data_IF_662941498995
#
_entry.id   IF_662941498995
#
_cell.length_a   1.000
_cell.length_b   1.000
_cell.length_c   1.000
_cell.angle_alpha   90.00
_cell.angle_beta   90.00
_cell.angle_gamma   90.00
#
_symmetry.space_group_name_H-M   'P 1'
#
loop_
_entity.id
_entity.type
_entity.pdbx_description
1 polymer ?
#
# COMPACT_ATOMS: atom_id res chain seq x y z
N UNK A 1 17.77 21.40 -20.05
CA UNK A 1 16.40 22.78 -19.47
C UNK A 1 17.16 23.14 -17.78
N UNK A 2 16.58 24.17 -17.28
CA UNK A 2 16.63 24.30 -15.97
C UNK A 2 15.58 22.97 -14.95
N UNK A 3 15.93 22.49 -14.50
CA UNK A 3 15.54 21.39 -13.41
C UNK A 3 14.47 21.79 -13.18
N UNK A 4 14.48 23.34 -12.63
CA UNK A 4 13.06 23.78 -12.01
C UNK A 4 11.85 23.88 -12.76
N UNK A 5 12.49 23.83 -14.62
CA UNK A 5 11.06 23.90 -15.35
C UNK A 5 10.25 22.57 -15.65
N UNK A 6 11.26 21.77 -15.26
CA UNK A 6 10.46 20.54 -15.15
C UNK A 6 9.85 19.83 -14.20
N UNK A 7 10.52 20.05 -13.00
CA UNK A 7 10.10 19.71 -11.95
C UNK A 7 9.69 20.83 -10.36
N UNK A 8 8.83 20.16 -9.71
CA UNK A 8 8.88 21.22 -8.81
C UNK A 8 9.28 20.79 -7.34
N UNK A 9 9.89 21.53 -6.80
CA UNK A 9 9.90 21.13 -5.15
C UNK A 9 10.14 20.33 -4.75
N UNK A 10 8.20 20.14 -4.02
CA UNK A 10 7.82 19.06 -3.69
C UNK A 10 7.60 17.48 -4.23
N UNK A 11 7.99 17.62 -5.39
CA UNK A 11 8.25 16.09 -6.25
C UNK A 11 8.67 15.13 -5.60
N UNK A 12 8.28 13.81 -5.24
CA UNK A 12 8.82 12.53 -4.79
C UNK A 12 9.61 12.24 -5.54
N UNK A 13 11.18 12.32 -5.53
CA UNK A 13 11.85 10.85 -6.73
C UNK A 13 12.17 9.93 -5.96
N UNK A 14 12.10 9.05 -6.81
CA UNK A 14 12.78 7.51 -6.28
C UNK A 14 13.65 6.96 -7.74
N UNK A 15 14.71 6.62 -6.95
CA UNK A 15 15.63 6.00 -8.32
C UNK A 15 16.01 4.84 -8.15
N UNK A 16 15.51 4.12 -9.16
CA UNK A 16 15.86 2.15 -9.06
C UNK A 16 17.12 2.28 -9.78
N UNK A 17 17.62 1.20 -9.26
CA UNK A 17 19.12 0.96 -9.45
C UNK A 17 20.42 2.19 -9.33
N UNK A 18 20.10 2.81 -7.68
CA UNK A 18 21.13 3.86 -7.58
C UNK A 18 22.50 3.08 -7.38
N UNK A 19 23.49 3.52 -8.38
CA UNK A 19 24.66 2.92 -7.88
C UNK A 19 26.15 4.37 -6.82
N UNK A 20 25.49 5.84 -6.99
CA UNK A 20 26.34 5.88 -6.27
C UNK A 20 25.22 7.52 -5.95
N UNK A 21 25.94 8.59 -5.17
CA UNK A 21 25.47 9.54 -4.91
C UNK A 21 25.11 10.42 -5.24
N UNK A 22 25.51 10.88 -6.55
CA UNK A 22 25.53 11.99 -7.46
C UNK A 22 24.46 12.44 -7.98
N UNK A 23 23.30 11.63 -7.94
CA UNK A 23 22.20 11.99 -8.36
C UNK A 23 21.24 12.33 -6.86
N UNK A 24 21.48 11.58 -5.87
CA UNK A 24 20.67 12.30 -4.91
C UNK A 24 21.38 13.76 -4.32
N UNK A 25 22.60 14.18 -4.12
CA UNK A 25 23.46 15.39 -4.51
C UNK A 25 22.95 16.48 -5.29
N UNK A 26 23.12 16.11 -6.66
CA UNK A 26 22.31 16.75 -7.87
C UNK A 26 20.70 17.42 -7.25
N UNK A 27 20.16 16.27 -7.19
CA UNK A 27 18.89 17.01 -6.59
C UNK A 27 19.13 18.19 -5.32
N UNK A 28 19.53 17.44 -4.62
CA UNK A 28 19.56 18.24 -3.20
C UNK A 28 20.27 20.15 -3.59
N UNK A 29 21.19 19.87 -4.31
CA UNK A 29 21.96 21.36 -5.05
C UNK A 29 20.45 22.20 -5.53
N UNK A 30 20.20 21.33 -5.91
CA UNK A 30 18.93 22.33 -7.44
C UNK A 30 17.70 22.57 -6.28
N UNK A 31 17.35 22.16 -5.49
CA UNK A 31 16.62 22.33 -4.10
C UNK A 31 15.40 21.34 -4.03
N UNK A 32 15.75 20.03 -4.39
CA UNK A 32 14.95 18.83 -4.24
C UNK A 32 15.06 18.38 -3.55
N UNK A 33 14.77 17.89 -2.59
CA UNK A 33 15.32 17.31 -0.96
C UNK A 33 13.99 15.62 -0.75
N UNK A 34 13.37 15.45 -1.30
CA UNK A 34 12.48 13.99 -1.55
C UNK A 34 13.20 12.98 -2.40
N UNK A 35 14.11 12.85 -2.15
CA UNK A 35 14.74 11.66 -2.56
C UNK A 35 15.06 10.21 -2.53
N UNK A 36 14.93 9.58 -2.48
CA UNK A 36 15.22 7.91 -2.40
C UNK A 36 16.03 6.74 -2.91
N UNK A 37 17.18 6.08 -3.28
CA UNK A 37 17.72 5.78 -3.87
C UNK A 37 17.54 4.47 -3.57
N UNK A 38 17.30 3.63 -4.55
CA UNK A 38 16.95 1.87 -4.82
C UNK A 38 18.04 1.63 -4.94
N UNK A 39 19.14 0.59 -4.47
CA UNK A 39 20.17 -0.11 -4.44
C UNK A 39 20.04 -1.16 -5.12
N UNK A 40 20.89 -1.95 -6.06
CA UNK A 40 20.83 -3.48 -6.53
C UNK A 40 21.13 -4.34 -5.39
N UNK A 41 21.97 -4.13 -4.32
CA UNK A 41 22.45 -4.92 -3.27
C UNK A 41 22.50 -4.37 -2.44
N UNK A 42 22.55 -5.35 -1.26
CA UNK A 42 22.02 -4.71 0.34
C UNK A 42 23.93 -3.63 0.53
N UNK A 43 24.81 -4.53 0.31
CA UNK A 43 25.86 -4.45 0.61
C UNK A 43 26.28 -2.37 -0.65
N UNK A 44 25.96 -2.16 -1.23
CA UNK A 44 25.81 -0.96 -2.01
C UNK A 44 25.19 -0.14 -1.22
N UNK A 45 23.47 -0.34 -0.78
CA UNK A 45 22.85 0.46 0.17
C UNK A 45 23.80 1.35 1.56
N UNK A 46 23.85 -0.05 1.70
CA UNK A 46 25.02 0.41 3.78
C UNK A 46 26.17 1.32 3.17
N UNK A 47 26.96 1.06 1.82
CA UNK A 47 28.32 1.64 1.69
C UNK A 47 28.12 3.01 1.50
N UNK A 48 26.81 3.34 0.68
CA UNK A 48 26.33 4.61 0.37
C UNK A 48 25.89 5.73 1.48
N UNK A 49 25.03 4.82 2.18
CA UNK A 49 24.70 5.63 3.87
C UNK A 49 26.12 5.75 4.60
N UNK A 50 26.98 4.61 5.00
CA UNK A 50 28.05 5.18 5.36
C UNK A 50 29.15 6.02 4.58
N UNK A 51 29.05 6.29 3.57
CA UNK A 51 29.96 7.36 3.05
C UNK A 51 29.38 8.59 3.61
N UNK A 52 28.46 8.89 3.44
CA UNK A 52 27.79 10.34 3.44
C UNK A 52 26.69 10.79 4.42
N UNK A 53 26.97 10.86 5.55
CA UNK A 53 26.26 10.89 7.09
C UNK A 53 25.28 12.18 7.15
N UNK A 54 25.34 12.92 5.58
CA UNK A 54 24.28 14.17 5.52
C UNK A 54 23.33 13.24 4.63
N UNK A 55 23.34 12.47 3.64
CA UNK A 55 22.52 11.23 3.45
C UNK A 55 21.79 10.23 4.22
N UNK A 56 22.07 9.93 5.30
CA UNK A 56 21.17 8.92 6.02
C UNK A 56 19.75 8.72 6.09
N UNK A 57 19.35 7.56 5.39
CA UNK A 57 18.24 6.98 4.77
C UNK A 57 18.11 7.37 3.51
N UNK A 58 19.00 7.67 2.77
CA UNK A 58 18.33 8.19 1.49
C UNK A 58 18.60 7.14 0.68
N UNK A 59 19.63 6.11 0.83
CA UNK A 59 19.60 4.77 -0.33
C UNK A 59 18.78 3.56 0.79
N UNK A 60 18.70 2.89 0.27
CA UNK A 60 17.61 1.12 0.50
C UNK A 60 18.15 0.15 -0.05
N UNK A 61 17.65 -0.91 -0.03
CA UNK A 61 17.83 -1.96 -0.64
C UNK A 61 16.64 -2.74 -0.58
N UNK A 62 16.15 -3.49 -1.87
CA UNK A 62 14.84 -4.55 -1.50
C UNK A 62 15.00 -5.50 -2.48
N UNK A 63 14.26 -6.84 -2.26
CA UNK A 63 14.61 -7.56 -3.04
C UNK A 63 13.41 -7.78 -3.76
N UNK A 64 12.43 -7.34 -3.33
CA UNK A 64 10.73 -6.89 -3.82
C UNK A 64 11.15 -6.23 -5.51
N UNK A 65 10.38 -7.73 -6.54
CA UNK A 65 10.48 -6.82 -8.31
C UNK A 65 9.84 -6.28 -8.52
N UNK A 66 8.61 -5.70 -7.34
CA UNK A 66 7.41 -4.73 -7.94
C UNK A 66 7.90 -3.36 -7.16
N UNK A 67 8.99 -3.46 -6.95
CA UNK A 67 9.28 -1.54 -6.15
C UNK A 67 8.90 -0.76 -7.40
N UNK A 68 9.59 -1.13 -8.63
CA UNK A 68 9.43 0.15 -9.79
C UNK A 68 7.86 0.52 -9.75
N UNK A 69 7.07 -0.60 -9.65
CA UNK A 69 5.75 -0.76 -9.45
C UNK A 69 4.70 -0.12 -8.12
N UNK A 70 5.04 -0.52 -7.04
CA UNK A 70 5.10 -0.57 -5.59
C UNK A 70 5.93 1.14 -4.85
N UNK A 71 5.70 2.20 -5.20
CA UNK A 71 6.13 3.11 -4.36
C UNK A 71 5.53 4.65 -4.86
N UNK A 72 5.56 5.70 -3.98
CA UNK A 72 4.66 7.07 -3.95
C UNK A 72 5.62 8.01 -4.87
N UNK A 73 6.52 7.57 -5.62
CA UNK A 73 7.04 8.01 -6.67
C UNK A 73 6.43 8.96 -8.12
N UNK A 74 6.49 10.68 -7.71
CA UNK A 74 6.26 11.26 -8.81
C UNK A 74 7.00 11.18 -10.19
N UNK A 75 8.24 11.49 -10.25
CA UNK A 75 9.45 11.24 -10.97
C UNK A 75 10.14 9.93 -10.82
N UNK A 76 10.18 8.61 -11.59
CA UNK A 76 10.71 7.60 -11.50
C UNK A 76 12.61 7.66 -12.51
N UNK A 77 13.33 7.62 -11.65
CA UNK A 77 14.76 7.60 -12.07
C UNK A 77 15.18 6.25 -12.21
N UNK A 78 15.39 6.01 -13.73
CA UNK A 78 16.34 4.42 -13.91
C UNK A 78 17.39 4.85 -14.07
N UNK A 79 18.22 3.98 -13.57
CA UNK A 79 20.02 3.79 -13.57
C UNK A 79 20.40 2.50 -13.90
N UNK A 80 21.47 2.10 -14.90
CA UNK A 80 21.73 1.17 -15.19
C UNK A 80 21.08 0.24 -15.78
N UNK A 81 20.30 -1.06 -15.48
CA UNK A 81 19.46 -1.74 -16.02
C UNK A 81 18.39 -1.57 -16.03
N UNK A 82 18.20 -1.03 -14.76
CA UNK A 82 16.56 -0.30 -14.22
C UNK A 82 15.93 0.23 -15.31
N UNK A 83 16.53 0.77 -15.98
CA UNK A 83 16.57 1.65 -16.99
C UNK A 83 15.46 0.96 -18.43
N UNK A 84 16.03 -0.62 -18.92
CA UNK A 84 14.53 -1.57 -19.60
C UNK A 84 13.73 -1.22 -18.65
N UNK A 85 13.00 -0.65 -17.73
CA UNK A 85 11.88 -0.52 -16.90
C UNK A 85 10.66 0.15 -17.85
N UNK A 86 11.37 1.00 -18.72
CA UNK A 86 11.16 1.94 -19.82
C UNK A 86 10.00 0.85 -21.14
N UNK A 87 10.23 -0.19 -20.51
CA UNK A 87 9.49 -1.25 -21.81
C UNK A 87 8.87 -1.79 -21.39
N UNK A 88 8.31 -1.27 -19.82
CA UNK A 88 7.44 -2.06 -18.86
C UNK A 88 6.03 -1.20 -18.58
N UNK A 89 5.90 -0.71 -19.54
CA UNK A 89 4.79 0.73 -19.59
C UNK A 89 3.54 0.25 -17.79
N UNK A 90 3.13 -0.64 -17.73
CA UNK A 90 2.42 -1.14 -16.79
C UNK A 90 3.27 -0.93 -15.32
N UNK A 91 4.34 -1.14 -15.27
CA UNK A 91 5.41 -0.73 -14.27
C UNK A 91 5.33 0.57 -13.74
N UNK A 92 5.57 1.61 -14.81
CA UNK A 92 5.61 2.93 -14.36
C UNK A 92 4.60 3.80 -14.58
N UNK A 93 3.42 3.43 -14.77
CA UNK A 93 1.98 4.12 -15.05
C UNK A 93 1.25 4.93 -13.99
N UNK A 94 1.80 4.82 -12.55
CA UNK A 94 1.65 5.28 -11.37
C UNK A 94 2.30 6.74 -11.14
N UNK A 95 3.20 7.02 -11.85
CA UNK A 95 3.95 7.52 -11.65
C UNK A 95 3.86 9.13 -12.57
N UNK A 96 4.18 10.44 -12.56
CA UNK A 96 3.62 11.85 -13.31
C UNK A 96 5.06 11.32 -14.83
N UNK A 97 6.11 11.30 -14.53
CA UNK A 97 6.98 11.29 -15.02
C UNK A 97 8.27 10.22 -14.98
N UNK A 98 8.87 9.96 -16.02
CA UNK A 98 9.70 8.89 -15.84
C UNK A 98 11.35 9.68 -16.34
N UNK A 99 12.11 9.65 -15.78
CA UNK A 99 13.51 9.91 -15.98
C UNK A 99 14.63 9.29 -16.02
N UNK A 100 15.75 8.62 -17.17
CA UNK A 100 16.49 7.59 -17.12
C UNK A 100 17.84 9.14 -17.43
N UNK A 101 19.29 8.23 -16.88
CA UNK A 101 20.57 8.74 -17.70
C UNK A 101 20.76 8.95 -19.00
N UNK A 102 21.48 9.57 -19.11
CA UNK A 102 21.70 10.21 -21.01
C UNK A 102 22.87 9.86 -20.83
N UNK A 103 23.50 8.77 -20.58
CA UNK A 103 24.72 7.96 -20.78
C UNK A 103 25.09 6.86 -21.97
N UNK A 104 26.37 7.00 -22.43
CA UNK A 104 26.45 6.09 -23.71
C UNK A 104 26.88 4.73 -23.35
N UNK A 105 25.57 4.08 -22.91
CA UNK A 105 25.59 2.42 -22.19
C UNK A 105 24.48 2.06 -22.99
N UNK A 106 24.57 0.67 -23.49
CA UNK A 106 23.72 -0.50 -24.12
C UNK A 106 22.38 -0.30 -23.30
N UNK A 107 21.90 -0.16 -21.89
CA UNK A 107 20.88 0.00 -21.80
C UNK A 107 20.58 1.09 -21.94
N UNK A 108 20.92 2.38 -21.96
CA UNK A 108 20.44 3.56 -22.62
C UNK A 108 19.87 3.42 -23.61
N UNK A 109 20.60 3.15 -24.65
CA UNK A 109 20.35 2.49 -26.13
C UNK A 109 18.91 2.31 -25.88
N UNK A 110 18.93 0.76 -25.39
CA UNK A 110 17.29 0.21 -25.33
C UNK A 110 16.50 0.76 -24.68
N UNK A 111 16.74 1.62 -23.46
CA UNK A 111 15.65 2.51 -22.81
C UNK A 111 15.06 2.94 -24.01
N UNK A 112 15.98 4.16 -24.69
CA UNK A 112 15.26 4.45 -25.48
C UNK A 112 14.75 4.17 -26.97
N UNK A 113 14.97 3.26 -27.22
CA UNK A 113 14.22 2.16 -27.65
C UNK A 113 13.16 1.88 -27.26
N UNK A 114 12.34 1.52 -26.24
CA UNK A 114 11.73 1.37 -25.19
C UNK A 114 10.73 2.66 -25.17
N UNK A 115 11.45 3.75 -25.13
CA UNK A 115 10.40 5.03 -24.97
C UNK A 115 9.97 5.20 -26.28
N UNK A 116 10.78 5.51 -27.31
CA UNK A 116 10.27 5.18 -28.69
C UNK A 116 9.02 4.73 -28.88
N UNK A 117 8.99 3.53 -28.84
CA UNK A 117 7.53 2.33 -28.59
C UNK A 117 6.65 2.93 -28.42
N UNK A 118 7.10 3.37 -27.32
CA UNK A 118 5.44 4.19 -26.13
C UNK A 118 5.63 5.49 -26.55
N UNK A 119 6.31 6.42 -26.80
CA UNK A 119 5.78 7.67 -27.50
C UNK A 119 4.71 7.50 -28.80
N UNK A 120 5.52 6.43 -30.12
CA UNK A 120 4.35 6.18 -31.20
C UNK A 120 3.24 5.36 -30.78
N UNK A 121 3.22 4.43 -29.59
CA UNK A 121 2.06 3.84 -29.12
C UNK A 121 1.18 5.47 -28.33
N UNK A 122 1.60 6.14 -28.26
CA UNK A 122 0.98 7.74 -27.65
C UNK A 122 0.60 7.83 -25.65
N UNK A 123 1.92 6.50 -25.42
CA UNK A 123 1.91 6.45 -23.85
C UNK A 123 2.69 7.31 -23.13
N UNK A 124 3.77 7.51 -23.96
CA UNK A 124 5.20 8.75 -23.45
C UNK A 124 4.55 9.69 -24.17
N UNK A 125 5.25 11.17 -23.76
CA UNK A 125 5.66 12.38 -23.94
C UNK A 125 6.85 12.38 -24.84
N UNK A 126 6.93 13.25 -25.80
CA UNK A 126 8.45 13.64 -26.41
C UNK A 126 9.48 13.88 -25.49
N UNK A 127 10.22 13.38 -24.83
CA UNK A 127 11.30 13.12 -24.04
C UNK A 127 12.42 14.60 -23.92
N UNK A 128 12.05 15.44 -22.83
CA UNK A 128 12.75 16.66 -22.81
C UNK A 128 14.30 16.18 -22.10
N UNK A 129 15.59 16.99 -21.75
CA UNK A 129 16.59 17.08 -21.40
C UNK A 129 16.79 17.92 -20.37
N UNK A 130 16.74 17.55 -19.33
CA UNK A 130 16.84 17.78 -17.94
C UNK A 130 18.72 17.89 -17.57
N UNK A 131 18.96 18.93 -16.69
CA UNK A 131 20.56 18.89 -16.38
C UNK A 131 20.52 19.01 -14.72
N UNK A 132 20.87 18.27 -14.15
CA UNK A 132 21.35 18.28 -12.53
C UNK A 132 22.67 18.94 -12.95
N UNK A 133 23.40 19.81 -12.34
CA UNK A 133 24.21 20.24 -11.58
C UNK A 133 24.42 20.06 -10.05
N UNK A 134 25.88 19.23 -9.88
CA UNK A 134 26.69 19.46 -8.65
C UNK A 134 28.04 20.09 -8.73
N UNK A 135 27.85 21.17 -7.02
CA UNK A 135 29.08 21.51 -7.44
C UNK A 135 29.99 20.98 -7.16
N UNK A 136 31.10 21.12 -8.22
CA UNK A 136 32.25 20.60 -8.04
C UNK A 136 32.49 19.37 -8.59
N UNK A 137 31.68 18.63 -9.15
CA UNK A 137 31.22 17.49 -10.11
C UNK A 137 30.58 17.50 -11.78
N UNK A 138 30.96 16.36 -12.19
CA UNK A 138 30.34 16.45 -13.75
C UNK A 138 29.13 16.73 -13.77
N UNK A 139 28.01 17.39 -14.95
CA UNK A 139 27.01 17.95 -15.11
C UNK A 139 25.95 16.62 -15.34
N UNK A 140 25.06 15.68 -14.80
CA UNK A 140 24.16 15.03 -14.67
C UNK A 140 23.35 15.21 -16.54
N UNK A 141 22.95 14.69 -16.56
CA UNK A 141 22.14 14.37 -17.61
C UNK A 141 20.82 13.95 -17.89
N UNK A 142 19.91 13.88 -18.29
CA UNK A 142 18.53 12.65 -18.18
C UNK A 142 17.82 13.28 -18.94
N UNK A 143 17.39 12.30 -19.39
CA UNK A 143 16.18 12.01 -20.76
C UNK A 143 14.68 12.06 -19.57
N UNK A 144 13.64 12.59 -19.48
CA UNK A 144 12.83 12.92 -19.18
C UNK A 144 11.69 13.06 -19.81
N UNK A 145 10.73 11.85 -19.65
CA UNK A 145 9.11 11.94 -20.36
C UNK A 145 7.93 11.35 -19.29
N UNK A 146 7.01 12.66 -19.79
CA UNK A 146 5.88 12.31 -19.14
C UNK A 146 4.90 11.04 -18.89
N UNK A 147 4.19 10.05 -18.70
CA UNK A 147 3.06 9.68 -19.16
C UNK A 147 2.09 9.90 -18.81
N UNK A 148 1.55 9.70 -20.13
CA UNK A 148 -0.02 10.32 -20.80
C UNK A 148 -1.08 9.41 -20.25
N UNK A 149 -0.78 8.44 -20.01
CA UNK A 149 -2.00 7.49 -19.92
C UNK A 149 -1.89 6.47 -18.66
N UNK A 150 -1.77 7.71 -17.54
CA UNK A 150 -1.69 7.65 -16.18
C UNK A 150 -2.53 6.80 -15.26
N UNK A 151 -2.28 5.74 -14.58
CA UNK A 151 -3.59 4.58 -13.74
C UNK A 151 -3.56 5.97 -12.73
N UNK A 152 -4.79 6.19 -11.98
CA UNK A 152 -4.72 6.56 -10.68
C UNK A 152 -3.61 5.94 -9.23
N UNK A 153 -3.27 6.39 -8.85
CA UNK A 153 -2.43 6.06 -7.67
C UNK A 153 -3.37 5.06 -6.96
N UNK A 154 -3.35 3.49 -7.63
CA UNK A 154 -3.57 2.31 -6.21
C UNK A 154 -4.97 2.38 -6.29
N UNK A 155 -5.84 1.22 -5.34
CA UNK A 155 -6.86 1.37 -4.59
C UNK A 155 -6.90 2.96 -4.08
N UNK A 156 -7.91 3.53 -3.89
CA UNK A 156 -7.74 4.68 -2.62
C UNK A 156 -7.12 4.48 -1.33
N UNK A 157 -6.58 5.17 -0.55
CA UNK A 157 -6.02 4.88 0.26
C UNK A 157 -4.59 3.99 0.48
N UNK A 158 -4.52 3.80 -0.60
CA UNK A 158 -2.83 2.74 -0.72
C UNK A 158 -1.72 4.45 -0.74
N UNK A 159 -1.12 4.26 0.20
CA UNK A 159 -0.12 5.07 0.73
C UNK A 159 1.42 4.51 1.19
N UNK A 160 2.31 4.97 1.16
CA UNK A 160 3.91 4.54 1.58
C UNK A 160 4.68 4.97 2.70
N UNK A 161 5.36 4.00 3.63
CA UNK A 161 5.73 4.37 4.58
C UNK A 161 6.94 5.10 4.71
N UNK A 162 7.19 6.68 4.87
CA UNK A 162 8.41 6.98 4.51
C UNK A 162 9.57 6.21 4.75
N UNK A 163 10.93 6.42 3.67
CA UNK A 163 12.17 5.27 4.04
C UNK A 163 12.49 5.83 5.17
N UNK A 164 12.78 7.05 5.56
CA UNK A 164 13.40 7.88 6.14
C UNK A 164 12.93 7.75 7.91
N UNK A 165 11.79 7.93 7.82
CA UNK A 165 11.26 7.60 9.18
C UNK A 165 11.36 6.11 9.57
N UNK A 166 11.22 5.67 8.46
CA UNK A 166 11.00 3.81 8.72
C UNK A 166 9.42 3.72 9.09
N UNK A 167 9.48 2.37 9.78
CA UNK A 167 8.28 1.64 10.95
C UNK A 167 8.04 2.12 11.67
N UNK A 168 9.18 1.91 12.66
CA UNK A 168 9.63 2.86 13.82
C UNK A 168 8.99 4.31 14.18
N UNK A 169 9.91 5.10 13.23
CA UNK A 169 9.75 6.32 13.64
C UNK A 169 8.44 6.81 12.80
N UNK A 170 7.87 5.98 11.62
CA UNK A 170 6.34 6.41 11.72
C UNK A 170 5.75 6.49 12.88
N UNK A 171 5.33 5.29 13.56
CA UNK A 171 4.50 5.31 14.87
C UNK A 171 5.19 6.15 15.99
N UNK A 172 6.08 6.26 16.16
CA UNK A 172 6.28 7.74 17.02
C UNK A 172 6.69 8.99 16.59
N UNK A 173 5.96 9.13 15.33
CA UNK A 173 5.44 10.42 15.04
C UNK A 173 3.91 10.35 15.08
N UNK A 174 3.52 9.33 14.85
CA UNK A 174 2.16 9.44 15.23
C UNK A 174 1.63 9.34 16.26
N UNK A 175 2.23 8.29 17.48
CA UNK A 175 2.08 8.89 19.14
C UNK A 175 2.17 9.53 18.88
N UNK A 176 3.63 10.74 19.06
CA UNK A 176 4.06 11.72 19.61
C UNK A 176 3.09 13.16 19.27
N UNK A 177 1.97 12.96 18.34
CA UNK A 177 1.33 13.78 18.12
C UNK A 177 -0.19 13.46 18.49
N UNK A 178 -0.17 12.31 19.21
CA UNK A 178 -1.40 11.52 19.81
C UNK A 178 -2.69 11.75 18.72
N UNK A 179 -2.39 10.85 17.23
CA UNK A 179 -3.38 10.84 16.91
C UNK A 179 -4.57 9.51 16.87
N UNK A 180 -5.55 9.11 16.45
CA UNK A 180 -6.26 8.23 16.79
C UNK A 180 -6.25 7.66 15.72
N UNK A 181 -5.51 6.24 16.14
CA UNK A 181 -5.44 4.98 14.61
C UNK A 181 -5.64 4.06 15.69
N UNK A 182 -6.00 3.06 14.22
CA UNK A 182 -5.62 1.40 14.94
C UNK A 182 -5.17 0.99 13.52
N UNK A 183 -3.85 0.38 13.67
CA UNK A 183 -3.18 -0.68 12.86
C UNK A 183 -4.13 -2.23 12.84
N UNK A 184 -4.92 -2.06 11.86
CA UNK A 184 -5.94 -3.60 11.55
C UNK A 184 -5.39 -4.87 10.97
N UNK A 185 -4.33 -4.55 10.45
CA UNK A 185 -3.76 -5.85 9.68
C UNK A 185 -2.35 -5.41 9.39
N UNK A 186 -1.41 -7.06 9.48
CA UNK A 186 -0.06 -6.54 9.37
C UNK A 186 0.94 -6.27 10.30
N UNK A 187 0.91 -6.04 11.26
CA UNK A 187 1.48 -5.62 12.26
C UNK A 187 1.84 -6.44 13.47
N UNK A 188 1.36 -8.07 13.24
CA UNK A 188 2.20 -9.08 13.97
C UNK A 188 3.41 -9.05 14.16
N UNK A 189 3.96 -8.98 13.24
CA UNK A 189 5.47 -9.14 13.02
C UNK A 189 6.30 -7.72 13.11
N UNK A 190 5.32 -6.89 13.27
CA UNK A 190 6.64 -5.22 13.68
C UNK A 190 7.72 -5.07 14.30
N UNK A 191 8.74 -5.17 14.03
CA UNK A 191 8.79 -3.51 12.92
C UNK A 191 9.20 -4.57 11.59
N UNK A 192 8.96 -5.44 11.15
CA UNK A 192 9.05 -6.04 9.96
C UNK A 192 7.57 -6.55 9.26
N UNK A 193 7.29 -6.03 8.26
CA UNK A 193 6.64 -5.87 7.15
C UNK A 193 6.74 -7.35 6.33
N UNK A 194 6.00 -8.52 6.71
CA UNK A 194 6.13 -9.50 5.44
C UNK A 194 4.92 -9.81 4.85
N UNK A 195 3.92 -9.38 4.88
CA UNK A 195 2.56 -8.82 3.84
C UNK A 195 3.00 -7.83 2.30
N UNK A 196 2.87 -8.92 1.00
CA UNK A 196 2.96 -8.31 0.21
C UNK A 196 1.70 -6.81 0.46
N UNK A 197 0.57 -6.90 1.07
CA UNK A 197 -0.45 -5.76 1.29
C UNK A 197 -0.10 -4.61 2.23
N UNK A 198 1.35 -4.71 2.85
CA UNK A 198 1.76 -3.77 3.76
C UNK A 198 1.01 -3.99 4.93
N UNK A 199 0.51 -2.59 5.79
CA UNK A 199 0.18 -2.44 6.86
C UNK A 199 -1.33 -1.93 6.34
N UNK A 200 -1.96 -1.99 7.27
CA UNK A 200 -3.49 -1.04 6.78
C UNK A 200 -3.77 -0.72 8.14
N UNK A 201 -4.17 0.72 8.42
CA UNK A 201 -4.78 1.31 9.62
C UNK A 201 -5.83 2.16 9.07
N UNK A 202 -6.58 2.56 9.87
CA UNK A 202 -7.68 2.81 10.25
C UNK A 202 -7.53 4.15 10.86
N UNK A 203 -7.76 5.22 11.00
CA UNK A 203 -7.52 6.23 11.62
C UNK A 203 -8.71 7.06 11.77
N UNK A 204 -9.23 7.95 12.90
CA UNK A 204 -10.74 8.82 12.73
C UNK A 204 -10.36 9.81 11.72
N UNK A 205 -11.72 10.46 10.99
CA UNK A 205 -11.49 11.37 10.13
C UNK A 205 -10.34 12.90 10.82
N UNK A 206 -10.87 13.57 11.50
CA UNK A 206 -9.87 14.32 12.39
C UNK A 206 -8.11 13.59 12.25
N UNK A 207 -7.76 12.75 12.47
CA UNK A 207 -6.64 12.18 12.30
C UNK A 207 -5.85 11.47 10.60
N UNK A 208 -7.06 11.68 10.20
CA UNK A 208 -6.98 11.18 8.33
C UNK A 208 -5.98 12.03 7.56
N UNK A 209 -5.93 13.37 7.52
CA UNK A 209 -5.15 14.35 6.76
C UNK A 209 -3.70 14.19 7.49
N UNK A 210 -3.89 14.62 8.84
CA UNK A 210 -2.31 14.46 9.15
C UNK A 210 -1.71 12.87 8.79
N UNK A 211 -2.35 11.95 9.19
CA UNK A 211 -1.53 10.72 8.68
C UNK A 211 -1.28 10.69 7.71
N UNK A 212 -2.20 10.46 6.58
CA UNK A 212 -1.92 10.96 4.97
C UNK A 212 -0.76 11.86 4.81
N UNK A 213 -0.70 12.97 5.10
CA UNK A 213 0.41 14.30 4.85
C UNK A 213 1.59 14.01 5.12
N UNK A 214 1.70 12.75 6.64
CA UNK A 214 2.89 12.84 7.44
C UNK A 214 3.83 11.24 6.14
N UNK A 215 2.97 10.67 5.38
CA UNK A 215 2.97 9.39 4.48
C UNK A 215 3.42 10.01 2.89
N UNK A 216 2.96 10.85 2.71
CA UNK A 216 3.36 11.68 1.74
C UNK A 216 4.41 12.63 1.57
N UNK A 217 4.69 13.67 2.79
CA UNK A 217 6.10 14.05 2.88
C UNK A 217 7.17 13.46 2.60
N UNK A 218 7.57 12.23 2.03
CA UNK A 218 8.85 11.52 1.79
C UNK A 218 8.46 10.33 0.79
N UNK A 219 9.63 10.20 0.05
CA UNK A 219 9.65 8.65 -0.26
C UNK A 219 9.59 7.68 -0.03
N UNK A 220 8.84 6.68 -0.27
CA UNK A 220 8.58 5.69 0.53
C UNK A 220 8.27 3.52 -1.24
N UNK A 221 8.75 3.12 -0.26
CA UNK A 221 8.21 1.71 -0.68
C UNK A 221 7.77 0.78 0.05
N UNK A 222 7.73 0.67 1.52
CA UNK A 222 7.03 0.22 2.06
C UNK A 222 4.88 0.51 2.16
N UNK A 223 4.43 -0.88 1.30
CA UNK A 223 2.93 0.06 1.27
C UNK A 223 2.42 0.04 2.63
N UNK A 224 1.30 0.85 2.46
CA UNK A 224 0.64 0.97 3.87
C UNK A 224 -0.72 1.21 3.43
N UNK A 225 -1.82 0.68 3.67
CA UNK A 225 -3.49 1.03 3.12
C UNK A 225 -3.75 1.56 4.44
N UNK A 226 -4.22 2.98 4.04
CA UNK A 226 -4.97 3.51 5.07
C UNK A 226 -6.56 3.77 4.85
N UNK A 227 -7.37 3.77 6.03
CA UNK A 227 -8.97 4.23 5.83
C UNK A 227 -9.14 5.46 6.76
N UNK A 228 -10.24 6.01 6.31
CA UNK A 228 -10.93 6.93 7.21
C UNK A 228 -12.34 6.12 7.73
N UNK A 229 -12.62 7.01 9.04
CA UNK A 229 -13.69 6.08 9.62
C UNK A 229 -15.06 6.21 8.70
N UNK A 230 -14.97 7.38 7.90
CA UNK A 230 -16.62 7.69 7.65
C UNK A 230 -16.50 7.75 5.75
N UNK A 231 -14.90 7.04 5.47
CA UNK A 231 -14.86 6.82 3.81
C UNK A 231 -15.85 6.14 3.45
N UNK A 232 -16.51 6.38 1.91
CA UNK A 232 -17.42 5.42 0.74
C UNK A 232 -16.12 4.05 0.98
N UNK A 233 -14.87 4.20 1.03
CA UNK A 233 -14.03 3.39 1.02
C UNK A 233 -13.17 1.99 2.37
N UNK A 234 -14.40 3.07 3.21
CA UNK A 234 -14.02 2.25 4.82
C UNK A 234 -13.81 0.82 4.18
N UNK A 235 -12.74 0.52 4.98
CA UNK A 235 -12.15 -0.92 5.45
C UNK A 235 -13.26 -2.11 6.35
N UNK A 236 -13.88 -1.35 7.04
CA UNK A 236 -15.15 -1.54 8.41
C UNK A 236 -16.00 -0.95 8.28
N UNK A 237 -17.57 -0.36 8.59
CA UNK A 237 -18.48 0.16 8.47
C UNK A 237 -18.44 0.72 9.71
N UNK A 238 -18.82 2.25 9.81
CA UNK A 238 -18.55 3.28 10.85
C UNK A 238 -18.76 2.58 12.10
N UNK A 239 -19.72 2.06 12.98
CA UNK A 239 -19.98 1.50 13.64
C UNK A 239 -18.54 0.65 14.53
N UNK A 240 -18.29 -0.12 13.58
CA UNK A 240 -17.16 -1.28 13.53
C UNK A 240 -15.83 -0.50 13.83
N UNK A 241 -15.62 0.17 12.29
CA UNK A 241 -14.05 1.12 12.67
C UNK A 241 -14.51 2.40 14.15
N UNK A 242 -15.35 2.73 14.96
CA UNK A 242 -15.59 2.88 16.74
C UNK A 242 -15.00 1.84 17.33
N UNK A 243 -15.64 0.93 17.32
CA UNK A 243 -15.79 -0.22 17.79
C UNK A 243 -13.80 -0.67 17.89
N UNK A 244 -13.48 -0.76 17.06
CA UNK A 244 -12.06 -1.29 16.79
C UNK A 244 -11.07 -0.52 17.71
N UNK A 245 -11.08 1.19 16.83
CA UNK A 245 -10.75 2.66 18.01
C UNK A 245 -10.70 2.57 19.41
N UNK A 246 -12.11 2.37 19.79
CA UNK A 246 -12.24 2.77 21.19
C UNK A 246 -11.73 1.55 22.22
N UNK A 247 -11.44 -0.18 21.48
CA UNK A 247 -10.78 -0.82 21.87
C UNK A 247 -9.97 -1.62 21.74
N UNK A 248 -8.79 -0.62 21.31
CA UNK A 248 -7.62 -0.82 20.28
C UNK A 248 -6.64 -1.04 22.29
N UNK A 249 -5.82 -1.22 21.71
CA UNK A 249 -4.47 -1.59 22.86
C UNK A 249 -3.27 -1.34 22.30
N UNK A 250 -2.20 -1.16 23.32
CA UNK A 250 -0.77 -0.89 22.75
C UNK A 250 -0.14 -2.16 22.65
N UNK A 251 0.36 -2.22 20.86
CA UNK A 251 1.49 -3.51 20.75
C UNK A 251 3.06 -3.38 20.95
N UNK A 252 3.86 -3.91 21.89
CA UNK A 252 5.20 -3.85 22.02
C UNK A 252 5.42 -2.53 21.86
N UNK A 253 4.95 -1.33 22.86
CA UNK A 253 4.72 -0.22 23.08
C UNK A 253 5.31 0.72 21.88
N UNK A 254 4.88 0.19 20.52
CA UNK A 254 4.70 0.84 19.13
C UNK A 254 3.79 1.30 18.71
N UNK A 255 2.75 0.86 18.37
CA UNK A 255 1.49 0.75 17.83
C UNK A 255 0.11 0.43 18.75
N UNK A 256 -0.81 1.31 18.20
CA UNK A 256 -2.29 0.85 18.39
C UNK A 256 -2.71 -0.14 17.83
N UNK A 257 -3.16 -1.12 18.29
CA UNK A 257 -3.96 -2.42 17.48
C UNK A 257 -5.49 -3.09 17.93
N UNK A 258 -6.14 -3.35 17.41
CA UNK A 258 -7.49 -4.22 18.08
C UNK A 258 -7.06 -5.22 19.51
N UNK A 259 -8.25 -5.11 20.14
CA UNK A 259 -7.79 -6.14 21.34
C UNK A 259 -8.20 -7.32 20.41
N UNK A 260 -8.08 -8.50 20.85
CA UNK A 260 -7.79 -9.57 20.46
C UNK A 260 -9.17 -10.20 19.79
N UNK A 261 -10.24 -9.90 20.17
CA UNK A 261 -11.24 -10.49 19.88
C UNK A 261 -11.67 -8.87 18.40
N UNK A 262 -11.83 -8.03 18.45
CA UNK A 262 -11.79 -7.54 17.57
C UNK A 262 -10.96 -7.23 16.30
N UNK A 263 -9.94 -7.98 16.71
CA UNK A 263 -8.47 -8.34 15.70
C UNK A 263 -9.22 -9.70 14.86
N UNK A 264 -9.77 -10.86 15.44
CA UNK A 264 -10.20 -11.83 14.63
C UNK A 264 -11.15 -11.29 13.88
N UNK A 265 -12.30 -10.85 14.51
CA UNK A 265 -13.62 -10.20 14.16
C UNK A 265 -13.12 -9.08 12.36
N UNK A 266 -12.35 -8.70 12.90
CA UNK A 266 -11.68 -7.47 11.50
C UNK A 266 -10.93 -8.02 11.05
N UNK A 267 -10.27 -9.24 10.91
CA UNK A 267 -9.65 -9.95 10.06
C UNK A 267 -10.86 -11.29 9.36
N UNK A 268 -12.09 -11.68 9.66
CA UNK A 268 -12.85 -12.17 9.27
C UNK A 268 -13.49 -11.70 8.70
N UNK A 269 -13.76 -10.27 8.94
CA UNK A 269 -14.96 -9.48 8.06
C UNK A 269 -14.19 -9.02 6.89
N UNK A 270 -12.46 -8.88 6.72
CA UNK A 270 -12.05 -8.50 5.39
C UNK A 270 -12.04 -9.95 4.64
N UNK A 271 -11.51 -11.25 5.26
CA UNK A 271 -11.85 -12.47 4.46
C UNK A 271 -13.11 -12.47 3.48
N UNK A 272 -14.44 -12.16 4.20
CA UNK A 272 -15.38 -12.07 4.07
C UNK A 272 -15.99 -11.62 3.16
N UNK A 273 -15.85 -10.34 3.79
CA UNK A 273 -16.78 -8.66 2.63
C UNK A 273 -15.81 -8.21 1.85
N UNK A 274 -14.58 -7.79 2.14
CA UNK A 274 -13.81 -7.31 1.08
C UNK A 274 -13.03 -8.36 0.05
N UNK A 275 -12.64 -9.80 0.57
CA UNK A 275 -11.88 -10.45 -0.73
C UNK A 275 -12.86 -11.42 -1.00
N UNK A 276 -14.32 -11.89 0.07
CA UNK A 276 -14.76 -12.96 -0.59
C UNK A 276 -13.96 -14.21 -0.89
N UNK A 277 -14.12 -14.81 -2.53
CA UNK A 277 -13.22 -16.09 -2.45
C UNK A 277 -12.41 -16.01 -2.90
N UNK A 278 -11.40 -14.46 -2.81
CA UNK A 278 -10.02 -14.70 -3.25
C UNK A 278 -9.31 -15.04 -1.78
N UNK A 279 -10.45 -15.00 -0.60
CA UNK A 279 -9.43 -15.29 0.68
C UNK A 279 -9.01 -16.71 0.78
N UNK A 280 -9.24 -17.18 0.15
CA UNK A 280 -9.34 -18.57 -0.59
C UNK A 280 -9.57 -19.82 0.66
N UNK A 281 -10.76 -19.23 1.37
CA UNK A 281 -11.84 -19.46 2.39
C UNK A 281 -12.53 -20.65 1.70
N UNK A 282 -12.80 -21.89 2.20
CA UNK A 282 -14.10 -22.82 1.48
C UNK A 282 -15.16 -21.68 1.73
N UNK A 283 -16.22 -22.13 1.25
CA UNK A 283 -17.62 -21.76 0.79
C UNK A 283 -18.19 -21.95 2.12
N UNK A 284 -18.66 -23.42 2.33
CA UNK A 284 -19.27 -24.18 3.07
C UNK A 284 -18.41 -25.53 3.73
N UNK A 285 -18.65 -25.60 4.43
CA UNK A 285 -17.91 -27.18 5.04
C UNK A 285 -16.47 -27.02 5.34
N UNK A 286 -16.06 -28.06 6.14
CA UNK A 286 -14.46 -28.00 6.54
C UNK A 286 -14.18 -29.23 5.36
N UNK A 287 -14.30 -28.90 3.60
CA UNK A 287 -13.46 -29.56 2.81
C UNK A 287 -12.29 -29.15 3.61
N UNK A 288 -11.36 -30.28 4.09
CA UNK A 288 -10.04 -30.65 4.37
C UNK A 288 -9.22 -30.09 2.50
N UNK A 289 -8.99 -28.39 2.47
CA UNK A 289 -8.47 -27.92 1.35
C UNK A 289 -7.17 -28.59 1.60
N UNK A 290 -6.98 -29.45 0.25
CA UNK A 290 -5.90 -29.86 -0.03
C UNK A 290 -4.66 -28.91 0.27
N UNK A 291 -3.28 -29.51 1.40
CA UNK A 291 -2.63 -28.42 1.76
C UNK A 291 -1.81 -28.22 1.11
N UNK A 292 -2.06 -27.19 -0.47
CA UNK A 292 -1.14 -26.60 -1.41
C UNK A 292 -0.50 -26.12 0.21
N UNK A 293 0.83 -25.75 0.21
CA UNK A 293 1.58 -24.71 0.87
C UNK A 293 1.35 -23.74 0.16
N UNK A 294 0.53 -23.03 -0.48
CA UNK A 294 -0.09 -21.79 -1.15
C UNK A 294 -1.43 -21.65 -0.21
N UNK A 295 -2.19 -22.31 0.15
CA UNK A 295 -3.33 -22.00 1.29
C UNK A 295 -3.04 -20.92 1.90
N UNK A 296 -3.89 -20.01 1.54
CA UNK A 296 -4.41 -19.01 2.16
C UNK A 296 -3.74 -18.43 3.29
N UNK A 297 -2.90 -17.13 3.72
CA UNK A 297 -2.85 -17.29 5.13
C UNK A 297 -4.24 -17.08 6.32
N UNK A 298 -4.79 -16.38 5.73
CA UNK A 298 -6.24 -16.46 6.34
C UNK A 298 -6.42 -17.62 7.01
N UNK A 299 -6.68 -18.61 6.62
CA UNK A 299 -7.59 -19.82 6.94
C UNK A 299 -6.71 -20.40 8.36
N UNK A 300 -5.39 -20.32 8.22
CA UNK A 300 -4.73 -21.14 9.45
C UNK A 300 -4.50 -19.85 10.38
N UNK A 301 -4.55 -18.76 10.18
CA UNK A 301 -4.44 -17.38 11.00
C UNK A 301 -6.16 -17.37 11.90
N UNK A 302 -7.31 -17.31 11.33
CA UNK A 302 -8.25 -17.19 12.08
C UNK A 302 -8.74 -18.52 12.48
N UNK A 303 -7.94 -19.61 12.20
CA UNK A 303 -8.14 -21.13 12.95
C UNK A 303 -7.51 -20.54 14.37
N UNK A 304 -6.64 -20.58 14.13
CA UNK A 304 -5.47 -20.19 15.30
C UNK A 304 -6.26 -19.16 16.37
N UNK A 305 -6.51 -18.25 15.87
CA UNK A 305 -6.65 -17.24 16.97
C UNK A 305 -8.78 -17.74 17.34
N UNK A 306 -9.20 -17.99 16.25
CA UNK A 306 -10.50 -19.13 17.30
C UNK A 306 -10.30 -19.88 18.15
N UNK A 307 -8.91 -21.22 17.88
CA UNK A 307 -8.68 -21.72 19.04
C UNK A 307 -7.98 -21.47 20.61
N UNK A 308 -7.02 -19.94 20.19
CA UNK A 308 -6.51 -19.55 21.18
C UNK A 308 -7.83 -18.86 22.33
N UNK A 309 -9.02 -18.67 21.54
CA UNK A 309 -9.78 -17.56 22.16
C UNK A 309 -11.10 -18.56 22.66
N UNK A 310 -10.89 -19.91 22.22
CA UNK A 310 -12.01 -21.06 22.42
C UNK A 310 -13.17 -20.35 21.40
N UNK A 311 -13.18 -20.12 20.75
CA UNK A 311 -14.45 -19.82 19.68
C UNK A 311 -14.62 -20.72 18.79
N UNK A 312 -15.83 -21.72 19.14
CA UNK A 312 -16.62 -22.46 18.64
C UNK A 312 -17.05 -21.69 16.90
N UNK A 313 -16.14 -21.66 15.88
CA UNK A 313 -16.61 -21.08 14.48
C UNK A 313 -16.15 -22.00 13.89
N UNK A 314 -16.92 -22.37 12.49
CA UNK A 314 -16.51 -23.19 11.08
C UNK A 314 -15.04 -21.67 10.74
N UNK A 315 -14.39 -22.81 9.85
CA UNK A 315 -13.72 -21.09 9.30
C UNK A 315 -14.09 -21.32 7.69
N UNK A 316 -15.14 -20.91 7.41
CA UNK A 316 -15.03 -20.90 5.84
C UNK A 316 -16.17 -19.87 5.72
N UNK A 317 -16.39 -19.53 4.49
CA UNK A 317 -16.97 -17.86 4.43
C UNK A 317 -18.35 -17.89 5.01
N UNK A 318 -19.41 -19.17 4.92
CA UNK A 318 -20.38 -19.05 5.58
C UNK A 318 -20.96 -19.10 6.71
N UNK A 319 -19.82 -20.08 7.44
CA UNK A 319 -19.49 -20.36 8.69
C UNK A 319 -19.14 -18.79 9.63
N UNK A 320 -18.24 -18.04 8.83
CA UNK A 320 -17.62 -16.72 9.35
C UNK A 320 -18.91 -15.29 9.36
N UNK A 321 -19.31 -15.52 7.96
CA UNK A 321 -20.74 -14.78 7.88
C UNK A 321 -21.38 -15.04 8.88
N UNK A 322 -22.18 -16.30 9.10
CA UNK A 322 -23.37 -16.56 9.96
C UNK A 322 -22.73 -16.24 11.19
N UNK A 323 -21.25 -16.27 11.58
CA UNK A 323 -20.60 -15.45 13.30
C UNK A 323 -20.79 -14.82 13.05
N UNK A 324 -20.19 -13.55 12.25
CA UNK A 324 -19.70 -11.85 12.00
C UNK A 324 -21.38 -11.66 12.79
N UNK A 325 -22.38 -11.99 11.74
CA UNK A 325 -23.88 -11.69 12.33
C UNK A 325 -24.44 -11.49 13.22
N UNK A 326 -24.12 -12.98 13.85
CA UNK A 326 -24.73 -13.36 15.44
C UNK A 326 -24.26 -12.07 16.65
N UNK A 327 -22.82 -11.86 15.94
CA UNK A 327 -22.35 -10.61 16.71
C UNK A 327 -22.50 -9.19 16.51
N UNK A 328 -22.95 -9.02 15.52
CA UNK A 328 -23.28 -7.62 15.00
C UNK A 328 -21.73 -7.32 14.34
N UNK A 329 -21.15 -8.04 13.69
CA UNK A 329 -19.84 -7.44 12.62
C UNK A 329 -20.26 -8.14 11.21
N UNK A 330 -21.54 -7.71 11.12
CA UNK A 330 -22.01 -7.88 9.26
C UNK A 330 -21.98 -6.35 9.07
N UNK A 331 -21.46 -6.16 7.60
CA UNK A 331 -22.04 -5.02 7.17
C UNK A 331 -23.53 -4.95 7.02
N UNK A 332 -24.47 -3.80 6.88
CA UNK A 332 -25.61 -3.29 6.74
C UNK A 332 -26.20 -3.68 5.63
N UNK A 333 -27.73 -4.65 5.54
CA UNK A 333 -28.28 -5.27 4.39
C UNK A 333 -28.53 -4.65 3.25
N UNK A 334 -28.49 -3.41 3.28
CA UNK A 334 -28.50 -2.54 2.07
C UNK A 334 -26.83 -2.53 2.06
N UNK A 335 -26.07 -2.51 1.96
CA UNK A 335 -24.45 -2.96 1.96
C UNK A 335 -24.08 -4.55 1.38
N UNK A 336 -25.03 -5.30 2.08
CA UNK A 336 -24.65 -7.05 1.83
C UNK A 336 -25.35 -7.27 0.05
N UNK A 337 -26.13 -6.51 0.15
CA UNK A 337 -27.08 -6.96 -1.60
C UNK A 337 -26.44 -7.06 -3.01
N UNK A 338 -26.06 -5.14 -3.15
CA UNK A 338 -25.04 -4.95 -3.89
C UNK A 338 -23.55 -5.85 -4.21
N UNK A 339 -23.55 -6.41 -3.10
CA UNK A 339 -22.15 -7.38 -2.76
C UNK A 339 -22.32 -8.47 -3.28
N UNK A 340 -23.65 -8.98 -2.78
CA UNK A 340 -23.70 -10.22 -3.14
C UNK A 340 -23.79 -10.43 -5.06
N UNK A 341 -24.04 -9.46 -5.71
CA UNK A 341 -24.20 -9.61 -7.31
C UNK A 341 -22.84 -9.86 -7.80
N UNK A 342 -21.83 -9.36 -7.03
CA UNK A 342 -20.49 -9.34 -7.54
C UNK A 342 -19.62 -11.18 -7.40
N UNK A 343 -19.25 -11.02 -8.20
CA UNK A 343 -18.64 -12.54 -8.85
C UNK A 343 -17.62 -13.40 -7.75
N UNK A 344 -17.52 -12.45 -6.97
CA UNK A 344 -16.29 -13.42 -5.71
C UNK A 344 -17.30 -13.14 -4.51
N UNK A 345 -18.34 -12.74 -4.50
CA UNK A 345 -19.54 -12.92 -3.04
C UNK A 345 -20.77 -13.80 -3.59
N UNK A 346 -20.95 -13.81 -4.89
CA UNK A 346 -21.86 -14.96 -5.55
C UNK A 346 -22.71 -15.99 -3.89
N UNK A 347 -21.85 -16.35 -3.36
CA UNK A 347 -22.12 -17.40 -2.55
C UNK A 347 -23.15 -16.86 -1.15
N UNK A 348 -23.12 -15.12 -1.34
CA UNK A 348 -24.18 -14.35 -0.25
C UNK A 348 -25.33 -14.35 -0.38
N UNK A 349 -25.61 -14.05 -1.87
CA UNK A 349 -26.79 -14.63 -2.47
C UNK A 349 -27.98 -14.69 -1.74
N UNK A 350 -27.86 -16.52 -1.82
CA UNK A 350 -29.13 -17.15 -0.46
C UNK A 350 -28.91 -16.47 0.37
N UNK A 351 -27.77 -16.25 1.23
CA UNK A 351 -27.83 -15.41 2.88
C UNK A 351 -28.51 -14.49 3.02
N UNK A 352 -28.04 -13.68 1.96
CA UNK A 352 -28.85 -12.51 1.98
C UNK A 352 -30.43 -12.18 1.49
N UNK A 353 -31.05 -13.22 0.70
CA UNK A 353 -32.63 -13.41 0.27
C UNK A 353 -33.31 -13.62 1.64
N UNK A 354 -32.57 -14.96 2.01
CA UNK A 354 -32.80 -15.27 3.49
C UNK A 354 -33.16 -14.13 4.56
N UNK A 355 -32.09 -13.46 4.62
CA UNK A 355 -31.90 -12.02 5.55
C UNK A 355 -32.82 -11.02 5.17
N UNK A 356 -33.12 -10.56 3.94
CA UNK A 356 -34.17 -10.03 3.67
C UNK A 356 -35.78 -10.38 4.44
N UNK A 357 -35.66 -11.60 3.75
CA UNK A 357 -37.36 -12.25 4.23
C UNK A 357 -37.69 -12.66 5.15
N UNK A 358 -36.40 -12.44 5.91
CA UNK A 358 -36.64 -12.52 7.68
C UNK A 358 -37.00 -11.29 8.36
N UNK A 359 -36.24 -10.12 7.70
CA UNK A 359 -36.68 -8.44 8.37
C UNK A 359 -38.02 -8.04 7.96
N UNK A 360 -38.84 -8.76 6.85
CA UNK A 360 -40.20 -8.43 5.98
C UNK A 360 -41.18 -9.23 6.63
N UNK A 361 -40.84 -10.14 7.38
CA UNK A 361 -41.41 -11.09 7.76
C UNK A 361 -41.79 -10.88 9.90
N UNK A 362 -41.00 -9.44 10.05
CA UNK A 362 -40.91 -9.46 11.28
C UNK A 362 -42.08 -8.36 11.76
N UNK A 363 -43.02 -8.31 12.20
CA UNK A 363 -44.49 -7.56 12.45
C UNK A 363 -43.51 -6.08 12.32
N UNK A 364 -44.71 -4.97 11.92
CA UNK A 364 -44.22 -3.85 12.34
C UNK A 364 -44.06 -2.88 13.41
N UNK A 365 -44.13 -3.63 14.54
CA UNK A 365 -43.97 -3.26 15.79
C UNK A 365 -42.06 -2.91 16.06
N UNK A 366 -42.19 -1.87 16.16
CA UNK A 366 -40.60 -0.98 16.55
C UNK A 366 -40.07 -0.97 15.24
N UNK A 367 -40.44 -0.12 14.19
CA UNK A 367 -39.63 0.57 13.48
C UNK A 367 -38.66 1.83 13.00
N UNK A 368 -39.97 2.79 14.64
CA UNK A 368 -39.28 3.98 15.19
C UNK A 368 -39.48 3.99 16.77
N UNK A 369 -38.30 4.08 17.48
CA UNK A 369 -38.27 5.06 18.23
C UNK A 369 -36.85 5.31 18.59
#
# INVERSE_FOLDING_TARGET
MNPRNLWKPEQVFIEIGAENADTADALRANGFDRYLGICNTPLRAESLDAARSDLENYFTYTDDNQVVRRNNAEVLMLSGPATLQVWYYRNVRHVDQVAWRAEISLWTLFGLLGWLWHLVTGRYSMARMATLRRPGALTQRFFVAHIRHRKARGPSGLHYIPQRLGIRGMFAELNGRDLDYVVLRGWERLPRIDSEIGLAILASDDAWGTLVDLLDAAPGIKPCQVHGEQQDDACLPEHLADQAMRGAIRHRDLCLVPNKRDYFHSLAYHAVYVLGTKSRLPIEGSRKLKNSATASDYNSRLRRLADEMGIGVEISLSGLHHYLMRNGWHPPIDTLAPLAESRRHRWLEPLVQDAVAAEEAMPPMRRAA
#
